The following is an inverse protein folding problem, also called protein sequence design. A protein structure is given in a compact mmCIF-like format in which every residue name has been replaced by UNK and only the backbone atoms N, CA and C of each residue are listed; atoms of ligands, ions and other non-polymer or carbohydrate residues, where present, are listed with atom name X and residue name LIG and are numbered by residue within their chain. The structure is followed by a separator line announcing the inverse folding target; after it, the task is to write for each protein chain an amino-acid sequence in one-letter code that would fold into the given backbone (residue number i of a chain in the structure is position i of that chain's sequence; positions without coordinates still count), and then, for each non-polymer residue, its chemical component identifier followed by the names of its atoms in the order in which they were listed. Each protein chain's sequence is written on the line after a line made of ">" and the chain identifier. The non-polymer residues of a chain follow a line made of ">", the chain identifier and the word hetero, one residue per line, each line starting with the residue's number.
data_IF_963160375260
#
_entry.id   IF_963160375260
#
_cell.length_a   1.000
_cell.length_b   1.000
_cell.length_c   1.000
_cell.angle_alpha   90.00
_cell.angle_beta   90.00
_cell.angle_gamma   90.00
#
_symmetry.space_group_name_H-M   'P 1'
#
loop_
_entity.id
_entity.type
_entity.pdbx_description
1 polymer ?
#
# COMPACT_ATOMS: atom_id res chain seq x y z
N UNK A 1 -33.27 28.81 15.64
CA UNK A 1 -33.30 27.61 15.63
C UNK A 1 -31.80 27.04 15.85
N UNK A 2 -31.65 26.66 17.02
CA UNK A 2 -30.46 26.37 17.75
C UNK A 2 -30.46 24.27 17.06
N UNK A 3 -29.44 24.34 16.48
CA UNK A 3 -29.20 22.60 15.93
C UNK A 3 -28.02 22.69 16.87
N UNK A 4 -28.25 22.78 18.51
CA UNK A 4 -27.39 22.13 19.49
C UNK A 4 -27.41 20.91 20.01
N UNK A 5 -27.19 19.98 20.29
CA UNK A 5 -27.47 19.02 20.94
C UNK A 5 -27.65 17.43 20.32
N UNK A 6 -27.93 17.19 18.46
CA UNK A 6 -27.80 16.12 18.50
C UNK A 6 -26.71 15.52 18.00
N UNK A 7 -25.83 14.38 18.98
CA UNK A 7 -24.86 13.58 19.09
C UNK A 7 -25.19 12.41 18.20
N UNK A 8 -24.52 11.94 17.30
CA UNK A 8 -24.22 10.91 16.62
C UNK A 8 -23.00 9.94 16.87
N UNK A 9 -23.45 8.61 16.41
CA UNK A 9 -22.47 7.49 16.60
C UNK A 9 -21.53 7.86 15.51
N UNK A 10 -20.17 7.30 16.02
CA UNK A 10 -19.31 6.63 14.75
C UNK A 10 -19.70 5.53 14.14
N UNK A 11 -19.56 6.17 12.27
CA UNK A 11 -19.42 4.90 11.49
C UNK A 11 -18.86 3.69 11.21
N UNK A 12 -17.79 3.73 12.43
CA UNK A 12 -16.65 2.55 12.64
C UNK A 12 -17.61 1.59 13.36
N UNK A 13 -18.76 2.02 14.54
CA UNK A 13 -19.04 1.46 15.63
C UNK A 13 -19.12 -0.07 15.75
N UNK A 14 -19.49 -0.19 14.23
CA UNK A 14 -19.54 -2.16 13.92
C UNK A 14 -17.65 -3.06 14.16
N UNK A 15 -16.80 -2.13 14.03
CA UNK A 15 -15.33 -2.15 14.20
C UNK A 15 -15.15 -2.08 15.65
N UNK A 16 -15.90 -1.71 16.75
CA UNK A 16 -15.64 -1.70 18.23
C UNK A 16 -15.50 0.49 18.84
N UNK A 17 -15.83 0.82 17.37
CA UNK A 17 -15.68 2.90 17.90
C UNK A 17 -16.94 2.97 18.83
N UNK A 18 -16.97 3.07 20.55
CA UNK A 18 -17.56 4.06 20.99
C UNK A 18 -17.56 5.02 21.10
N UNK A 19 -17.44 5.92 20.21
CA UNK A 19 -17.33 7.35 19.97
C UNK A 19 -18.75 8.12 19.84
N UNK A 20 -19.36 8.74 20.80
CA UNK A 20 -20.95 9.82 20.22
C UNK A 20 -20.02 11.29 20.37
N UNK A 21 -20.64 11.60 19.07
CA UNK A 21 -20.40 13.45 19.10
C UNK A 21 -20.87 13.86 18.42
N UNK A 22 -20.89 15.47 18.47
CA UNK A 22 -21.57 16.68 17.94
C UNK A 22 -21.44 16.34 16.17
N UNK A 23 -22.58 16.43 15.69
CA UNK A 23 -22.46 16.22 13.84
C UNK A 23 -21.73 17.00 13.04
N UNK A 24 -20.93 18.05 13.71
CA UNK A 24 -20.23 18.98 13.09
C UNK A 24 -18.92 18.33 13.40
N UNK A 25 -18.16 17.39 14.47
CA UNK A 25 -17.28 16.83 14.72
C UNK A 25 -16.91 15.58 14.40
N UNK A 26 -18.00 15.08 14.00
CA UNK A 26 -18.11 13.48 13.62
C UNK A 26 -17.34 13.04 12.60
N UNK A 27 -17.61 13.97 11.77
CA UNK A 27 -16.70 13.68 9.75
C UNK A 27 -15.02 13.68 10.33
N UNK A 28 -14.91 14.77 11.57
CA UNK A 28 -13.13 14.88 12.04
C UNK A 28 -12.68 13.56 12.68
N UNK A 29 -13.79 13.21 13.44
CA UNK A 29 -13.64 11.90 13.98
C UNK A 29 -13.06 11.20 13.11
N UNK A 30 -13.91 10.57 12.34
CA UNK A 30 -14.37 9.61 11.01
C UNK A 30 -12.95 9.59 10.39
N UNK A 31 -12.52 10.79 10.03
CA UNK A 31 -11.04 10.42 9.20
C UNK A 31 -10.05 10.16 10.04
N UNK A 32 -10.25 9.82 11.12
CA UNK A 32 -8.64 9.86 11.75
C UNK A 32 -9.16 8.29 12.92
N UNK A 33 -10.54 8.16 12.32
CA UNK A 33 -11.09 6.94 13.33
C UNK A 33 -9.74 5.46 13.99
N UNK A 34 -9.70 5.26 15.10
CA UNK A 34 -8.78 4.46 15.28
C UNK A 34 -8.86 2.84 14.79
N UNK A 35 -10.62 2.88 14.51
CA UNK A 35 -10.88 1.79 14.37
C UNK A 35 -12.01 1.71 12.96
N UNK A 36 -11.00 2.51 12.28
CA UNK A 36 -11.48 2.57 10.55
C UNK A 36 -11.09 1.65 10.09
N UNK A 37 -11.85 0.92 8.81
CA UNK A 37 -11.27 -0.64 8.56
C UNK A 37 -10.76 -0.20 7.27
N UNK A 38 -9.57 -1.71 6.91
CA UNK A 38 -9.28 -1.29 5.73
C UNK A 38 -10.21 -3.19 5.07
N UNK A 39 -10.00 -3.17 3.99
CA UNK A 39 -11.20 -4.22 3.35
C UNK A 39 -10.03 -5.25 2.91
N UNK A 40 -10.52 -6.29 2.50
CA UNK A 40 -9.70 -7.25 1.66
C UNK A 40 -10.31 -7.09 0.27
N UNK A 41 -8.84 -7.16 -0.87
CA UNK A 41 -8.98 -6.77 -2.13
C UNK A 41 -9.47 -7.84 -2.54
N UNK A 42 -9.35 -9.12 -2.60
CA UNK A 42 -10.01 -10.53 -3.10
C UNK A 42 -11.07 -10.74 -3.59
N UNK A 43 -10.87 -11.24 -4.81
CA UNK A 43 -12.45 -10.78 -5.28
C UNK A 43 -13.65 -11.47 -4.45
N UNK A 44 -14.67 -11.37 -4.15
CA UNK A 44 -15.83 -12.01 -3.53
C UNK A 44 -15.22 -12.02 -1.60
N UNK A 45 -14.04 -11.82 -1.76
CA UNK A 45 -13.74 -11.90 -0.40
C UNK A 45 -14.52 -10.26 0.71
N UNK A 46 -15.42 -10.42 1.79
CA UNK A 46 -15.67 -9.03 2.30
C UNK A 46 -15.26 -8.57 3.35
N UNK A 47 -14.01 -9.23 3.98
CA UNK A 47 -13.56 -9.23 5.05
C UNK A 47 -13.27 -7.56 5.14
N UNK A 48 -13.51 -7.21 6.11
CA UNK A 48 -12.89 -5.67 6.89
C UNK A 48 -12.45 -5.90 8.47
N UNK A 49 -11.50 -5.09 8.33
CA UNK A 49 -11.41 -5.18 9.71
C UNK A 49 -10.07 -3.89 10.04
N UNK A 50 -9.11 -3.81 11.05
CA UNK A 50 -7.92 -3.20 11.69
C UNK A 50 -6.61 -3.71 10.42
N UNK A 51 -5.69 -3.06 10.25
CA UNK A 51 -4.83 -3.05 9.41
C UNK A 51 -4.13 -4.39 9.97
N UNK A 52 -3.96 -4.54 10.77
CA UNK A 52 -3.42 -6.00 11.56
C UNK A 52 -3.41 -7.01 11.62
N UNK A 53 -5.31 -7.09 11.71
CA UNK A 53 -6.35 -8.34 11.39
C UNK A 53 -6.00 -8.16 9.85
N UNK A 54 -6.04 -7.50 9.15
CA UNK A 54 -5.84 -7.62 7.38
C UNK A 54 -4.81 -8.71 6.81
N UNK A 55 -3.65 -7.97 7.69
CA UNK A 55 -2.37 -8.97 7.24
C UNK A 55 -2.55 -9.91 7.78
N UNK A 56 -2.99 -10.57 9.04
CA UNK A 56 -3.13 -12.03 9.02
C UNK A 56 -4.43 -12.62 8.63
N UNK A 57 -5.48 -11.98 8.35
CA UNK A 57 -6.02 -12.27 6.65
C UNK A 57 -5.42 -13.09 5.84
N UNK A 58 -4.97 -12.17 5.17
CA UNK A 58 -4.35 -12.33 3.68
C UNK A 58 -3.46 -13.48 3.69
N UNK A 59 -2.81 -13.27 4.83
CA UNK A 59 -1.67 -14.25 5.16
C UNK A 59 -2.31 -16.45 5.09
N UNK A 60 -3.32 -16.36 6.13
CA UNK A 60 -3.77 -17.04 6.54
C UNK A 60 -4.92 -17.39 6.02
N UNK A 61 -5.78 -16.88 5.33
CA UNK A 61 -6.98 -17.27 4.47
C UNK A 61 -6.77 -17.27 2.89
N UNK A 62 -5.95 -16.60 2.32
CA UNK A 62 -5.59 -16.52 1.18
C UNK A 62 -4.04 -16.95 0.92
N UNK A 63 -3.51 -17.18 1.85
CA UNK A 63 -2.01 -18.06 1.49
C UNK A 63 -0.79 -17.08 1.17
N UNK A 64 -1.06 -15.56 0.79
CA UNK A 64 -0.40 -14.23 0.28
C UNK A 64 1.13 -14.74 0.75
N UNK A 65 1.58 -14.80 -0.11
CA UNK A 65 3.29 -14.48 0.91
C UNK A 65 3.50 -13.21 1.26
N UNK A 66 4.23 -13.05 2.27
CA UNK A 66 4.63 -11.71 3.13
C UNK A 66 6.09 -11.87 3.27
N UNK A 67 6.48 -10.47 3.30
CA UNK A 67 8.08 -10.07 3.68
C UNK A 67 8.13 -8.51 4.99
N UNK A 68 8.07 -9.31 5.64
CA UNK A 68 8.77 -8.21 6.94
C UNK A 68 9.72 -7.22 6.56
N UNK A 69 9.70 -5.92 6.23
CA UNK A 69 10.86 -5.02 5.99
C UNK A 69 10.44 -3.61 6.83
N UNK A 70 12.02 -2.90 6.56
CA UNK A 70 12.33 -1.33 7.24
C UNK A 70 12.45 -0.27 6.03
N UNK A 71 11.76 0.47 6.53
CA UNK A 71 12.02 1.65 6.00
C UNK A 71 13.57 2.65 5.54
N UNK A 72 13.84 2.29 4.16
CA UNK A 72 15.21 3.03 3.47
C UNK A 72 15.87 2.05 3.15
N UNK A 73 15.54 0.75 3.56
CA UNK A 73 16.17 -0.49 3.51
C UNK A 73 15.44 -1.07 2.18
N UNK A 74 16.89 -1.55 1.33
CA UNK A 74 16.76 -2.21 0.12
C UNK A 74 16.16 -3.90 0.43
N UNK A 75 15.32 -4.54 -0.15
CA UNK A 75 15.47 -5.72 0.19
C UNK A 75 14.62 -6.55 -1.37
N UNK A 76 15.01 -7.87 -1.62
CA UNK A 76 14.57 -8.79 -2.37
C UNK A 76 13.23 -9.39 -2.46
N UNK A 77 12.29 -9.47 -3.48
CA UNK A 77 11.67 -9.86 -3.71
C UNK A 77 11.59 -11.16 -4.84
N UNK A 78 10.37 -12.08 -4.26
CA UNK A 78 10.46 -13.56 -5.79
C UNK A 78 9.19 -13.06 -6.80
N UNK A 79 9.62 -13.41 -7.79
CA UNK A 79 8.67 -12.47 -8.97
C UNK A 79 7.52 -13.58 -9.12
N UNK A 80 6.55 -13.96 -8.78
CA UNK A 80 5.39 -15.01 -8.64
C UNK A 80 4.01 -14.19 -9.03
N UNK A 81 3.62 -14.19 -9.95
CA UNK A 81 2.01 -14.09 -10.23
C UNK A 81 0.93 -13.81 -9.08
N UNK A 82 0.35 -12.61 -9.22
CA UNK A 82 -0.50 -12.30 -7.96
C UNK A 82 0.08 -11.39 -7.37
N UNK A 83 -0.59 -11.71 -5.83
CA UNK A 83 -0.09 -10.47 -4.58
C UNK A 83 0.59 -10.88 -3.66
N UNK A 84 1.55 -9.83 -3.07
CA UNK A 84 2.63 -9.60 -2.24
C UNK A 84 2.11 -8.91 -1.11
N UNK A 85 2.74 -8.97 0.10
CA UNK A 85 2.45 -8.34 1.32
C UNK A 85 3.45 -8.24 1.78
N UNK A 86 3.87 -6.58 2.22
CA UNK A 86 4.95 -5.90 2.65
C UNK A 86 4.13 -5.48 3.61
N UNK A 87 4.76 -5.80 4.90
CA UNK A 87 4.68 -4.94 6.07
C UNK A 87 5.99 -4.56 7.18
N UNK A 88 5.99 -3.69 8.35
CA UNK A 88 6.96 -3.45 9.06
C UNK A 88 6.49 -4.27 10.03
N UNK A 89 7.62 -4.10 11.31
CA UNK A 89 7.53 -4.55 13.15
C UNK A 89 6.31 -3.58 13.45
N UNK A 90 6.30 -2.55 13.28
CA UNK A 90 5.70 -1.32 13.69
C UNK A 90 4.08 -1.36 13.08
N UNK A 91 3.53 -0.94 14.18
CA UNK A 91 1.93 -0.64 13.53
C UNK A 91 1.95 0.46 12.84
N UNK A 92 1.23 0.25 11.40
CA UNK A 92 1.38 1.16 10.08
C UNK A 92 0.48 0.23 9.22
N UNK A 93 0.90 1.34 7.86
CA UNK A 93 0.01 0.54 6.70
C UNK A 93 0.98 -0.64 6.28
N UNK A 94 -0.30 -1.36 5.72
CA UNK A 94 0.71 -2.69 4.64
C UNK A 94 1.09 -1.58 3.48
N UNK A 95 2.15 -2.64 2.61
CA UNK A 95 1.85 -2.56 0.86
C UNK A 95 1.68 -3.57 0.36
N UNK A 96 0.71 -3.51 -0.36
CA UNK A 96 0.66 -4.79 -1.61
C UNK A 96 1.22 -4.42 -2.55
N UNK A 97 2.37 -5.51 -3.07
CA UNK A 97 2.75 -5.41 -4.49
C UNK A 97 1.85 -6.58 -5.44
N UNK A 98 1.25 -5.84 -6.39
CA UNK A 98 0.84 -7.12 -7.52
C UNK A 98 1.64 -7.09 -8.44
N UNK A 99 1.89 -8.69 -8.69
CA UNK A 99 3.04 -9.10 -10.09
C UNK A 99 1.97 -9.39 -11.09
N UNK A 100 0.99 -8.66 -12.44
CA UNK A 100 0.52 -8.96 -13.41
C UNK A 100 1.37 -9.70 -14.55
N UNK A 101 0.92 -10.73 -15.18
CA UNK A 101 1.76 -11.11 -15.98
C UNK A 101 1.58 -10.28 -17.05
N UNK A 102 2.46 -9.87 -17.96
CA UNK A 102 2.45 -8.99 -19.33
C UNK A 102 3.02 -9.71 -20.21
N UNK A 103 3.08 -10.78 -21.25
CA UNK A 103 3.54 -11.23 -22.37
C UNK A 103 3.58 -10.64 -23.61
N UNK A 104 4.88 -10.43 -24.07
CA UNK A 104 6.03 -11.59 -23.86
C UNK A 104 6.92 -10.77 -23.00
N UNK A 105 6.57 -9.55 -22.16
CA UNK A 105 7.66 -8.94 -22.08
C UNK A 105 7.93 -8.96 -19.98
N UNK A 106 7.20 -9.53 -19.56
CA UNK A 106 7.51 -10.36 -18.21
C UNK A 106 6.42 -9.91 -17.58
N UNK A 107 6.64 -9.32 -16.63
CA UNK A 107 5.70 -9.02 -15.30
C UNK A 107 5.66 -7.61 -15.32
N UNK A 108 4.51 -6.83 -14.92
CA UNK A 108 3.73 -5.58 -14.52
C UNK A 108 3.72 -5.62 -13.00
N UNK A 109 4.27 -4.53 -12.55
CA UNK A 109 4.51 -4.67 -11.24
C UNK A 109 3.67 -3.46 -10.65
N UNK A 110 2.46 -2.94 -9.95
CA UNK A 110 2.38 -2.11 -9.01
C UNK A 110 2.15 -2.33 -7.49
N UNK A 111 2.34 -1.28 -6.99
CA UNK A 111 2.87 -0.96 -5.53
C UNK A 111 1.55 -0.13 -4.73
N UNK A 112 0.79 -0.67 -3.63
CA UNK A 112 -0.40 0.25 -3.14
C UNK A 112 0.16 0.20 -1.63
N UNK A 113 -0.26 1.47 -1.45
CA UNK A 113 -0.44 1.20 0.86
C UNK A 113 -2.11 1.10 0.94
N UNK A 114 -1.75 0.33 2.50
CA UNK A 114 -2.82 0.28 2.52
C UNK A 114 -2.97 0.88 4.08
N UNK A 115 -4.26 1.80 3.87
CA UNK A 115 -3.67 2.96 5.52
C UNK A 115 -5.65 3.26 5.11
N UNK A 116 -6.36 2.75 6.55
CA UNK A 116 -7.46 3.55 6.56
C UNK A 116 -7.70 4.84 6.39
N UNK A 117 -6.84 5.35 6.67
CA UNK A 117 -7.00 6.58 6.79
C UNK A 117 -6.17 7.15 5.03
N UNK A 118 -6.57 6.79 4.33
CA UNK A 118 -6.03 7.25 3.06
C UNK A 118 -6.52 8.44 1.87
N UNK A 119 -6.12 8.66 2.18
CA UNK A 119 -6.67 9.85 1.11
C UNK A 119 -5.96 10.31 -0.20
N UNK A 120 -7.06 10.32 -1.05
CA UNK A 120 -6.56 9.98 -2.78
C UNK A 120 -5.57 10.63 -3.20
N UNK A 121 -5.54 11.98 -2.81
CA UNK A 121 -4.34 13.21 -3.24
C UNK A 121 -3.23 13.18 -2.67
N UNK A 122 -2.96 12.27 -1.54
CA UNK A 122 -1.95 12.67 -0.39
C UNK A 122 -0.88 11.22 -1.06
N UNK A 123 0.67 11.59 -0.91
CA UNK A 123 1.88 10.61 -1.46
C UNK A 123 2.33 10.75 -0.13
N UNK A 124 2.27 9.89 0.69
CA UNK A 124 3.19 9.86 2.06
C UNK A 124 4.39 8.74 2.17
N UNK A 125 4.37 8.32 0.99
CA UNK A 125 5.45 6.80 0.49
C UNK A 125 5.98 7.13 -1.10
N UNK A 126 7.16 6.59 -0.77
CA UNK A 126 7.79 6.39 -2.56
C UNK A 126 8.40 5.04 -2.17
N UNK A 127 8.53 4.59 -3.43
CA UNK A 127 9.35 2.75 -3.92
C UNK A 127 10.07 3.22 -4.81
N UNK A 128 11.66 2.77 -4.73
CA UNK A 128 12.40 2.94 -5.49
C UNK A 128 12.60 1.39 -5.87
N UNK A 129 12.09 0.82 -7.38
CA UNK A 129 12.31 -0.53 -7.79
C UNK A 129 12.87 -0.55 -8.61
N UNK A 130 14.31 -1.68 -8.77
CA UNK A 130 14.73 -2.03 -9.49
C UNK A 130 14.90 -3.78 -9.52
N UNK A 131 15.30 -3.57 -10.91
CA UNK A 131 15.89 -5.21 -11.63
C UNK A 131 17.58 -5.44 -12.00
N UNK A 132 17.80 -6.44 -11.48
CA UNK A 132 19.70 -6.92 -12.14
C UNK A 132 19.11 -7.99 -12.60
N UNK A 133 19.69 -8.64 -13.44
CA UNK A 133 20.18 -9.65 -13.88
C UNK A 133 21.70 -9.78 -14.26
N UNK A 134 22.08 -11.23 -13.83
CA UNK A 134 24.01 -11.38 -13.74
C UNK A 134 23.45 -12.06 -15.33
N UNK A 135 22.85 -12.51 -16.03
CA UNK A 135 23.07 -13.10 -17.43
C UNK A 135 22.82 -11.85 -18.35
N UNK A 136 22.63 -10.43 -17.92
CA UNK A 136 22.12 -8.73 -18.78
C UNK A 136 23.18 -8.10 -18.29
N UNK A 137 23.72 -7.44 -18.94
CA UNK A 137 24.51 -6.23 -19.11
C UNK A 137 23.78 -4.80 -18.15
N UNK A 138 22.41 -5.07 -18.23
CA UNK A 138 21.37 -3.89 -18.50
C UNK A 138 20.81 -3.85 -16.71
N UNK A 139 20.39 -2.57 -16.00
CA UNK A 139 19.85 -2.62 -14.76
C UNK A 139 18.66 -1.49 -15.29
N UNK A 140 17.33 -1.92 -14.44
CA UNK A 140 16.60 -0.63 -14.64
C UNK A 140 15.93 -0.74 -12.80
N UNK A 141 16.15 0.66 -12.78
CA UNK A 141 15.42 1.46 -12.21
C UNK A 141 14.27 2.26 -12.08
N UNK A 142 13.07 1.95 -11.52
CA UNK A 142 12.50 3.29 -11.38
C UNK A 142 11.85 3.97 -9.93
N UNK A 143 11.80 5.04 -9.63
CA UNK A 143 11.59 5.95 -8.08
C UNK A 143 9.87 6.22 -8.90
N UNK A 144 8.76 6.17 -7.90
CA UNK A 144 7.32 6.42 -7.85
C UNK A 144 6.83 6.51 -6.73
N UNK A 145 5.75 7.33 -6.73
CA UNK A 145 4.94 7.62 -5.26
C UNK A 145 3.73 6.71 -5.04
N UNK A 146 3.74 6.19 -4.53
CA UNK A 146 3.17 5.25 -3.85
C UNK A 146 1.17 5.50 -3.64
N UNK A 147 0.15 5.23 -4.16
CA UNK A 147 -0.97 5.05 -4.07
C UNK A 147 -1.42 4.81 -2.36
N UNK A 148 -2.50 5.35 -1.59
CA UNK A 148 -3.00 5.26 -0.70
C UNK A 148 -4.19 4.90 -1.05
N UNK A 149 -4.64 3.75 -0.23
CA UNK A 149 -6.18 3.21 -0.17
C UNK A 149 -6.55 2.50 1.00
N UNK A 150 -8.14 2.23 1.41
CA UNK A 150 -8.38 1.37 2.33
C UNK A 150 -8.99 -0.11 1.86
N UNK A 151 -9.10 0.38 0.34
CA UNK A 151 -9.34 -0.71 -0.37
C UNK A 151 -10.87 -0.87 -0.57
N UNK A 152 -11.91 -0.17 0.27
CA UNK A 152 -13.36 0.08 -0.01
C UNK A 152 -14.06 -0.08 -1.25
N UNK A 153 -13.49 0.34 -2.40
CA UNK A 153 -14.08 -0.05 -3.54
C UNK A 153 -13.48 -0.76 -4.35
N UNK A 154 -12.75 -1.65 -3.64
CA UNK A 154 -11.59 -3.00 -4.05
C UNK A 154 -9.87 -2.37 -4.88
N UNK A 155 -9.64 -2.80 -5.98
CA UNK A 155 -8.03 -2.67 -5.93
C UNK A 155 -8.47 -1.46 -6.85
N UNK A 156 -7.40 -0.22 -7.49
CA UNK A 156 -7.64 0.64 -7.93
C UNK A 156 -7.79 -0.05 -9.81
N UNK A 157 -8.37 0.10 -10.65
CA UNK A 157 -8.24 -0.18 -11.91
C UNK A 157 -7.45 -0.12 -12.18
N UNK A 158 -6.60 -1.02 -13.31
CA UNK A 158 -5.52 -1.17 -13.93
C UNK A 158 -5.16 0.63 -15.16
N UNK A 159 -5.32 1.60 -14.92
CA UNK A 159 -5.69 2.25 -16.13
C UNK A 159 -4.38 3.05 -15.61
N UNK A 160 -3.26 2.11 -16.24
CA UNK A 160 -2.01 2.81 -16.01
C UNK A 160 -1.19 2.65 -14.69
N UNK A 161 -1.62 2.01 -13.72
CA UNK A 161 -0.94 2.06 -12.45
C UNK A 161 0.48 1.32 -12.34
N UNK A 162 0.55 0.46 -13.29
CA UNK A 162 1.75 -0.69 -13.11
C UNK A 162 2.79 0.14 -13.40
N UNK A 163 3.66 0.77 -12.01
CA UNK A 163 4.93 1.64 -11.93
C UNK A 163 6.45 0.85 -12.22
N UNK A 164 6.45 -0.20 -12.48
CA UNK A 164 7.45 -1.10 -13.33
C UNK A 164 7.22 -2.29 -13.82
N UNK A 165 7.99 -2.36 -15.39
CA UNK A 165 7.81 -3.72 -15.91
C UNK A 165 8.87 -4.22 -15.50
N UNK A 166 9.17 -5.53 -14.77
CA UNK A 166 10.11 -6.69 -14.50
C UNK A 166 10.32 -7.67 -15.60
N UNK A 167 11.57 -7.48 -16.41
CA UNK A 167 11.62 -8.46 -17.94
C UNK A 167 11.53 -9.37 -16.98
N UNK A 168 11.18 -10.71 -18.65
CA UNK A 168 11.53 -11.84 -18.45
C UNK A 168 13.00 -12.52 -17.70
N UNK A 169 13.58 -13.10 -16.66
CA UNK A 169 14.25 -13.95 -16.66
C UNK A 169 15.17 -14.85 -17.98
N UNK A 170 15.99 -14.85 -18.70
CA UNK A 170 16.48 -16.00 -19.55
C UNK A 170 16.50 -17.45 -18.64
N UNK A 171 16.21 -17.99 -20.03
CA UNK A 171 15.28 -19.24 -19.63
C UNK A 171 16.82 -19.94 -19.23
N UNK A 172 18.07 -19.97 -19.61
CA UNK A 172 19.04 -20.65 -19.29
C UNK A 172 19.88 -20.63 -18.25
N UNK A 173 19.12 -19.24 -17.39
CA UNK A 173 19.79 -18.80 -15.88
C UNK A 173 18.57 -18.12 -15.10
N UNK A 174 17.78 -18.79 -14.55
CA UNK A 174 16.33 -17.92 -14.00
C UNK A 174 17.01 -17.26 -12.28
N UNK A 175 17.74 -17.74 -12.06
CA UNK A 175 18.43 -17.02 -10.33
C UNK A 175 18.80 -16.35 -10.70
N UNK A 176 19.43 -15.72 -11.77
CA UNK A 176 20.38 -14.74 -11.99
C UNK A 176 19.80 -13.64 -11.78
N UNK A 177 18.34 -13.32 -12.36
CA UNK A 177 17.43 -12.08 -12.15
C UNK A 177 17.46 -11.66 -10.67
N UNK A 178 17.32 -10.38 -10.12
CA UNK A 178 16.66 -9.91 -8.96
C UNK A 178 15.92 -8.48 -9.01
N UNK A 179 14.76 -9.04 -8.69
CA UNK A 179 13.27 -7.74 -8.12
C UNK A 179 13.56 -7.35 -6.52
N UNK A 180 13.96 -5.76 -6.70
CA UNK A 180 14.56 -5.47 -5.62
C UNK A 180 13.56 -4.26 -5.72
N UNK A 181 13.45 -3.82 -4.42
CA UNK A 181 12.72 -2.74 -3.53
C UNK A 181 13.02 -2.10 -2.54
N UNK A 182 12.99 -0.69 -2.34
CA UNK A 182 12.90 0.13 -1.15
C UNK A 182 11.84 1.07 -1.20
N UNK A 183 11.18 0.93 0.38
CA UNK A 183 9.92 1.74 0.34
C UNK A 183 10.43 2.94 1.40
N UNK A 184 9.98 4.51 1.36
CA UNK A 184 10.95 5.06 1.97
C UNK A 184 9.84 6.34 2.22
N UNK A 185 9.51 6.63 3.63
CA UNK A 185 8.53 8.05 4.04
C UNK A 185 8.96 8.77 3.08
N UNK A 186 7.94 9.43 3.28
CA UNK A 186 8.23 11.27 2.26
C UNK A 186 8.02 12.17 3.34
N UNK A 187 9.27 13.06 3.82
CA UNK A 187 9.61 13.47 4.83
C UNK A 187 8.18 15.16 4.26
N UNK A 188 7.65 15.54 4.93
CA UNK A 188 6.96 17.06 4.33
C UNK A 188 8.33 17.76 5.00
N UNK A 189 8.91 18.25 3.71
CA UNK A 189 9.83 19.28 3.83
C UNK A 189 9.63 20.52 4.04
N UNK A 190 10.39 20.79 5.20
CA UNK A 190 10.39 22.06 5.67
C UNK A 190 10.58 22.96 4.33
N UNK A 191 9.50 24.06 3.92
CA UNK A 191 10.00 25.37 3.42
C UNK A 191 10.90 25.85 3.79
N UNK A 192 12.39 25.64 3.19
CA UNK A 192 13.38 26.51 3.55
C UNK A 192 12.66 28.12 2.79
N UNK A 193 12.30 28.89 3.67
CA UNK A 193 12.28 30.57 3.74
C UNK A 193 13.85 30.95 3.36
N UNK A 194 14.52 30.97 1.73
CA UNK A 194 15.59 31.36 1.64
C UNK A 194 15.16 33.14 1.55
N UNK A 195 15.17 33.75 2.79
CA UNK A 195 15.08 35.05 2.71
C UNK A 195 16.23 35.72 1.91
N UNK A 196 16.11 36.46 1.43
CA UNK A 196 17.53 37.23 0.63
C UNK A 196 17.29 38.96 0.93
N UNK A 197 18.63 39.04 1.58
CA UNK A 197 18.92 40.53 1.48
C UNK A 197 18.63 41.13 0.41
#
# INVERSE_FOLDING_TARGET
>A
MILESVQAACSNTKYGCTVKTHYHELKDHEKLCPHAPCFCPEAGCDFAGSTMELLCHLIDDHDWPSTEFEYGRRFKLQIQEGMHVLHTQEVGPLFLVKFTPLPPFGNATSTLCIDPHAVAAERKFKCQAGFHSDAMPWKQYSDFHIRSTNLSNGLPTEDGSCSFVVPNAPSDQPTAACFSVSIDKISRGSMCLTGSM
#
